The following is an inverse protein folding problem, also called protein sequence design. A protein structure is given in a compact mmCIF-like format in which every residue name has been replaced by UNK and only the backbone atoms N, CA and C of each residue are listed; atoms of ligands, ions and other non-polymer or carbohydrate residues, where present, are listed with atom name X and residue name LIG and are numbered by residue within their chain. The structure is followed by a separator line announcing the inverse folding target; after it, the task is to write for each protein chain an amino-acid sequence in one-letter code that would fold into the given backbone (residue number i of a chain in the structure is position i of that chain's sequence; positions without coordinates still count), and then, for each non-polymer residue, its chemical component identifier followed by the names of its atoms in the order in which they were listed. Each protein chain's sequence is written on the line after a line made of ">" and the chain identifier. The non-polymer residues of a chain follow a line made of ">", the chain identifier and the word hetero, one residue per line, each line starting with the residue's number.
data_IF_241531395871
#
_entry.id   IF_241531395871
#
_cell.length_a   1.000
_cell.length_b   1.000
_cell.length_c   1.000
_cell.angle_alpha   90.00
_cell.angle_beta   90.00
_cell.angle_gamma   90.00
#
_symmetry.space_group_name_H-M   'P 1'
#
loop_
_entity.id
_entity.type
_entity.pdbx_description
1 polymer ?
#
# COMPACT_ATOMS: atom_id res chain seq x y z
N UNK A 1 -49.21 58.41 -27.63
CA UNK A 1 -48.65 58.58 -26.43
C UNK A 1 -48.36 57.21 -26.08
N UNK A 2 -46.88 56.26 -26.26
CA UNK A 2 -46.02 56.25 -26.07
C UNK A 2 -45.78 56.13 -24.35
N UNK A 3 -45.44 55.29 -23.71
CA UNK A 3 -44.02 54.61 -23.84
C UNK A 3 -43.78 53.55 -23.41
N UNK A 4 -42.69 52.69 -23.85
CA UNK A 4 -42.15 51.42 -23.50
C UNK A 4 -40.86 51.92 -22.19
N UNK A 5 -41.18 50.49 -21.22
CA UNK A 5 -40.00 50.50 -20.33
C UNK A 5 -39.61 49.10 -20.04
N UNK A 6 -38.38 48.25 -20.59
CA UNK A 6 -37.26 47.40 -20.05
C UNK A 6 -37.26 46.23 -19.31
N UNK A 7 -36.52 45.82 -20.48
CA UNK A 7 -36.06 44.78 -19.57
C UNK A 7 -35.20 44.61 -18.66
N UNK A 8 -34.79 43.64 -17.72
CA UNK A 8 -33.50 43.52 -16.57
C UNK A 8 -33.33 41.67 -16.76
N UNK A 9 -32.35 41.33 -17.31
CA UNK A 9 -31.87 40.14 -17.18
C UNK A 9 -31.00 40.19 -16.08
N UNK A 10 -31.32 39.01 -15.54
CA UNK A 10 -30.25 38.80 -14.29
C UNK A 10 -29.25 37.36 -14.58
N UNK A 11 -28.37 37.51 -15.16
CA UNK A 11 -27.29 36.35 -15.63
C UNK A 11 -26.79 36.33 -14.37
N UNK A 12 -27.20 34.89 -13.37
CA UNK A 12 -26.57 34.80 -12.42
C UNK A 12 -24.65 33.96 -13.16
N UNK A 13 -24.24 34.63 -13.10
CA UNK A 13 -22.90 33.76 -13.20
C UNK A 13 -22.69 32.65 -11.81
N UNK A 14 -22.69 30.81 -11.87
CA UNK A 14 -22.69 30.27 -10.75
C UNK A 14 -21.00 29.27 -11.32
N UNK A 15 -20.17 29.90 -10.25
CA UNK A 15 -19.01 29.31 -10.05
C UNK A 15 -18.98 27.93 -9.81
N UNK A 16 -18.73 27.45 -10.70
CA UNK A 16 -18.49 26.29 -9.65
C UNK A 16 -17.25 25.59 -10.08
N UNK A 17 -16.84 25.63 -8.36
CA UNK A 17 -15.48 25.22 -7.58
C UNK A 17 -15.36 23.72 -7.62
N UNK A 18 -14.71 23.30 -8.74
CA UNK A 18 -14.30 22.37 -9.01
C UNK A 18 -12.93 21.28 -7.87
N UNK A 19 -13.31 21.64 -6.28
CA UNK A 19 -12.76 20.68 -5.62
C UNK A 19 -12.34 19.26 -6.02
N UNK A 20 -11.27 18.98 -6.89
CA UNK A 20 -10.92 17.85 -7.13
C UNK A 20 -10.81 16.72 -6.13
N UNK A 21 -11.50 15.82 -5.48
CA UNK A 21 -12.09 14.89 -4.93
C UNK A 21 -10.81 13.80 -4.98
N UNK A 22 -9.56 13.14 -4.73
CA UNK A 22 -8.84 12.01 -5.46
C UNK A 22 -9.80 10.84 -5.47
N UNK A 23 -9.84 10.40 -6.86
CA UNK A 23 -10.95 9.49 -6.94
C UNK A 23 -9.76 7.74 -6.32
N UNK A 24 -10.25 7.14 -5.24
CA UNK A 24 -9.86 5.72 -4.75
C UNK A 24 -10.54 4.96 -6.03
N UNK A 25 -9.72 3.79 -6.73
CA UNK A 25 -10.96 2.77 -7.76
C UNK A 25 -9.69 1.32 -7.35
N UNK A 26 -10.76 0.40 -7.17
CA UNK A 26 -10.90 -0.94 -6.69
C UNK A 26 -10.28 -1.48 -7.98
N UNK A 27 -9.11 -2.24 -8.09
CA UNK A 27 -8.16 -2.78 -8.54
C UNK A 27 -8.15 -4.36 -8.64
N UNK A 28 -7.80 -5.08 -10.43
CA UNK A 28 -7.53 -6.51 -10.19
C UNK A 28 -6.23 -6.75 -11.05
N UNK A 29 -5.25 -6.38 -10.09
CA UNK A 29 -3.78 -6.46 -10.79
C UNK A 29 -3.53 -8.07 -10.30
N UNK A 30 -2.55 -8.15 -11.92
CA UNK A 30 -2.23 -10.13 -12.04
C UNK A 30 -1.58 -10.51 -10.99
N UNK A 31 -0.69 -9.72 -10.08
CA UNK A 31 0.15 -10.41 -9.02
C UNK A 31 -0.88 -10.68 -7.76
N UNK A 32 -2.22 -10.27 -7.72
CA UNK A 32 -2.66 -10.62 -7.05
C UNK A 32 -4.36 -11.33 -7.26
N UNK A 33 -4.50 -12.63 -6.19
CA UNK A 33 -5.21 -13.59 -6.46
C UNK A 33 -5.84 -14.12 -5.18
N UNK A 34 -7.05 -14.55 -5.24
CA UNK A 34 -8.09 -14.97 -3.87
C UNK A 34 -8.63 -16.61 -4.02
N UNK A 35 -8.03 -17.29 -3.95
CA UNK A 35 -8.90 -18.75 -3.10
C UNK A 35 -9.53 -18.71 -2.17
N UNK A 36 -11.27 -18.54 -2.49
CA UNK A 36 -12.42 -18.22 -1.54
C UNK A 36 -12.91 -19.79 -0.97
N UNK A 37 -12.55 -20.48 -1.57
CA UNK A 37 -12.72 -22.09 -0.85
C UNK A 37 -11.86 -22.44 0.99
N UNK A 38 -10.41 -21.46 0.26
CA UNK A 38 -9.74 -21.55 1.33
C UNK A 38 -9.54 -20.93 2.14
N UNK A 39 -9.59 -19.54 1.87
CA UNK A 39 -9.96 -17.85 2.49
C UNK A 39 -8.12 -17.76 2.11
N UNK A 40 -7.70 -17.87 1.06
CA UNK A 40 -6.67 -17.53 0.63
C UNK A 40 -5.92 -16.67 -0.21
N UNK A 41 -5.11 -15.66 0.18
CA UNK A 41 -5.28 -14.87 -0.64
C UNK A 41 -3.23 -14.76 -1.19
N UNK A 42 -3.35 -14.74 -2.35
CA UNK A 42 -1.60 -15.16 -3.15
C UNK A 42 -1.29 -13.60 -3.45
N UNK A 43 -0.36 -12.79 -2.90
CA UNK A 43 0.50 -11.85 -2.76
C UNK A 43 1.72 -12.17 -3.96
N UNK A 44 1.96 -11.57 -4.98
CA UNK A 44 3.50 -11.58 -5.65
C UNK A 44 3.70 -10.22 -5.60
N UNK A 45 4.85 -9.80 -4.28
CA UNK A 45 5.37 -8.05 -4.23
C UNK A 45 6.57 -8.49 -4.80
N UNK A 46 6.83 -7.37 -5.65
CA UNK A 46 8.13 -7.04 -6.49
C UNK A 46 8.77 -6.05 -6.07
N UNK A 47 9.80 -5.32 -5.48
CA UNK A 47 10.56 -4.10 -4.85
C UNK A 47 10.89 -3.66 -5.94
N UNK A 48 11.34 -2.34 -6.20
CA UNK A 48 11.89 -1.88 -7.49
C UNK A 48 11.75 -2.45 -8.65
N UNK A 49 10.06 -1.89 -8.69
CA UNK A 49 9.51 -2.51 -9.72
C UNK A 49 9.95 -1.40 -11.38
N UNK A 50 10.08 -0.07 -11.20
CA UNK A 50 10.24 0.88 -11.92
C UNK A 50 11.11 2.29 -10.94
N UNK A 51 11.07 3.31 -12.02
CA UNK A 51 11.31 4.26 -10.79
C UNK A 51 10.59 5.31 -10.15
N UNK A 52 9.67 4.98 -9.95
CA UNK A 52 8.54 5.20 -9.07
C UNK A 52 9.66 5.46 -7.55
N UNK A 53 9.07 6.69 -6.81
CA UNK A 53 9.86 6.54 -5.39
C UNK A 53 12.03 6.45 -5.63
N UNK A 54 11.65 6.55 -6.14
CA UNK A 54 13.43 6.30 -7.17
C UNK A 54 13.31 4.98 -7.01
N UNK A 55 12.91 4.11 -6.92
CA UNK A 55 13.02 2.68 -7.26
C UNK A 55 12.89 1.72 -5.73
N UNK A 56 12.35 2.54 -4.62
CA UNK A 56 11.59 2.40 -3.24
C UNK A 56 10.05 1.93 -3.08
N UNK A 57 9.87 0.92 -3.93
CA UNK A 57 8.14 0.83 -4.33
C UNK A 57 8.13 -0.83 -4.33
N UNK A 58 6.76 -1.11 -4.07
CA UNK A 58 6.04 -2.04 -4.20
C UNK A 58 5.41 -1.97 -5.99
N UNK A 59 5.20 -2.82 -6.66
CA UNK A 59 4.84 -3.04 -7.74
C UNK A 59 4.51 -1.83 -8.56
N UNK A 60 5.28 -1.37 -8.24
CA UNK A 60 5.22 0.45 -8.63
C UNK A 60 4.27 1.46 -7.52
N UNK A 61 4.26 1.14 -6.57
CA UNK A 61 3.20 2.08 -5.75
C UNK A 61 4.50 2.18 -4.62
N UNK A 62 3.90 3.26 -3.92
CA UNK A 62 4.92 4.19 -2.94
C UNK A 62 3.98 5.13 -2.05
N UNK A 63 4.46 5.55 -0.81
CA UNK A 63 3.87 6.36 -0.09
C UNK A 63 2.21 6.13 0.30
N UNK A 64 2.01 4.89 0.51
CA UNK A 64 0.07 4.55 0.63
C UNK A 64 -0.42 4.73 -0.33
N UNK A 65 -0.03 4.47 -1.62
CA UNK A 65 -0.94 4.81 -2.80
C UNK A 65 -1.52 3.67 -2.93
N UNK A 66 -1.34 2.59 -2.15
CA UNK A 66 -1.95 0.74 -3.07
C UNK A 66 -2.68 0.55 -1.17
N UNK A 67 -3.66 0.39 -1.79
CA UNK A 67 -4.05 -0.69 -0.13
C UNK A 67 -4.65 -2.02 -0.25
N UNK A 68 -4.12 -2.93 0.37
CA UNK A 68 -4.59 -4.51 0.37
C UNK A 68 -5.70 -4.80 1.30
N UNK A 69 -6.52 -4.88 0.95
CA UNK A 69 -7.76 -5.32 2.25
C UNK A 69 -8.11 -6.61 2.23
N UNK A 70 -7.69 -6.78 3.39
CA UNK A 70 -8.04 -8.72 3.59
C UNK A 70 -9.14 -8.46 5.03
N UNK A 71 -9.92 -9.81 4.72
CA UNK A 71 -11.14 -9.46 5.76
C UNK A 71 -10.11 -10.59 6.47
N UNK A 72 -10.59 -10.13 7.88
CA UNK A 72 -9.91 -11.10 9.41
C UNK A 72 -10.37 -12.53 8.72
N UNK A 73 -9.38 -13.35 9.59
CA UNK A 73 -8.94 -15.46 9.34
C UNK A 73 -8.72 -15.62 7.70
N UNK A 74 -8.50 -14.55 7.02
CA UNK A 74 -7.86 -15.22 5.94
C UNK A 74 -6.28 -15.47 6.02
N UNK A 75 -5.64 -16.43 5.04
CA UNK A 75 -4.33 -16.43 5.27
C UNK A 75 -3.89 -15.50 4.25
N UNK A 76 -2.42 -15.01 4.23
CA UNK A 76 -2.30 -14.59 3.44
C UNK A 76 -0.88 -15.03 2.90
N UNK A 77 -0.46 -15.49 1.90
CA UNK A 77 0.70 -15.93 1.47
C UNK A 77 1.42 -15.17 0.13
N UNK A 78 2.57 -14.76 0.95
CA UNK A 78 3.19 -13.60 0.24
C UNK A 78 4.38 -14.04 -0.74
N UNK A 79 4.47 -13.84 -2.22
CA UNK A 79 5.99 -14.05 -2.87
C UNK A 79 6.56 -13.29 -3.25
N UNK A 80 7.79 -12.61 -1.98
CA UNK A 80 8.33 -11.29 -2.23
C UNK A 80 9.48 -11.41 -3.51
N UNK A 81 9.68 -10.17 -4.57
CA UNK A 81 10.74 -10.56 -5.65
C UNK A 81 11.64 -9.46 -5.33
N UNK A 82 12.41 -9.39 -5.27
CA UNK A 82 13.52 -7.92 -5.30
C UNK A 82 14.12 -7.72 -6.38
N UNK A 83 13.64 -7.08 -7.55
CA UNK A 83 14.17 -6.38 -8.78
C UNK A 83 14.64 -5.35 -8.87
N UNK A 84 15.08 -4.50 -7.26
CA UNK A 84 15.90 -3.24 -7.41
C UNK A 84 17.35 -3.89 -7.55
N UNK A 85 17.60 -2.32 -6.99
CA UNK A 85 19.39 -2.39 -7.07
C UNK A 85 20.11 -2.31 -5.74
N UNK A 86 18.97 -2.83 -4.71
CA UNK A 86 19.83 -2.95 -3.36
C UNK A 86 19.03 -3.93 -2.37
N UNK A 87 19.55 -4.33 -1.63
CA UNK A 87 18.55 -4.70 -0.34
C UNK A 87 17.52 -4.32 -0.40
N UNK A 88 16.48 -4.94 0.23
CA UNK A 88 15.01 -4.62 0.59
C UNK A 88 14.30 -5.46 1.05
N UNK A 89 13.62 -5.27 2.29
CA UNK A 89 12.79 -6.02 3.31
C UNK A 89 11.20 -5.79 2.74
N UNK A 90 10.46 -7.27 3.15
CA UNK A 90 8.94 -6.72 3.17
C UNK A 90 8.27 -7.46 4.66
N UNK A 91 7.42 -6.44 5.39
CA UNK A 91 6.61 -7.71 6.19
C UNK A 91 5.36 -6.34 6.51
N UNK A 92 4.32 -6.72 7.12
CA UNK A 92 3.19 -6.18 7.72
C UNK A 92 3.60 -5.65 8.98
N UNK A 93 3.43 -4.68 9.63
CA UNK A 93 3.85 -4.24 10.69
C UNK A 93 2.40 -2.65 11.41
N UNK A 94 2.67 -2.82 12.36
CA UNK A 94 1.41 -1.45 13.03
C UNK A 94 2.09 -0.69 13.27
N UNK A 95 1.65 0.61 13.80
CA UNK A 95 1.93 2.05 13.97
C UNK A 95 2.86 2.28 14.80
N UNK A 96 3.47 1.14 15.70
CA UNK A 96 4.72 1.04 16.25
C UNK A 96 6.37 0.19 15.82
N UNK A 97 5.91 0.20 14.40
CA UNK A 97 7.04 -0.82 13.42
C UNK A 97 6.98 -2.21 13.85
N UNK A 98 5.78 -2.72 14.96
CA UNK A 98 6.16 -4.16 15.21
C UNK A 98 5.16 -4.92 14.32
N UNK A 99 5.66 -6.31 14.33
CA UNK A 99 4.60 -7.04 12.95
C UNK A 99 3.56 -7.48 13.77
N UNK A 100 2.92 -7.11 13.08
CA UNK A 100 1.70 -7.10 13.03
C UNK A 100 0.61 -8.57 13.65
N UNK A 101 1.07 -9.49 12.36
CA UNK A 101 0.62 -10.94 12.46
C UNK A 101 2.24 -11.76 12.49
N UNK A 102 2.04 -12.75 13.58
CA UNK A 102 2.96 -14.14 13.24
C UNK A 102 3.46 -14.49 11.70
N UNK A 103 4.95 -14.43 11.87
CA UNK A 103 5.27 -14.93 10.29
C UNK A 103 4.76 -13.89 9.09
N UNK A 104 4.60 -11.96 9.57
CA UNK A 104 4.08 -11.61 8.51
C UNK A 104 5.36 -10.45 7.99
N UNK A 105 6.33 -11.30 7.95
CA UNK A 105 8.12 -10.57 7.65
C UNK A 105 8.84 -10.71 8.54
N UNK A 106 10.38 -10.20 8.49
CA UNK A 106 10.68 -10.04 9.85
C UNK A 106 10.78 -9.11 10.82
N UNK A 107 11.05 -9.50 12.19
CA UNK A 107 11.48 -8.54 13.13
C UNK A 107 11.98 -7.30 13.21
N UNK A 108 11.76 -6.09 13.05
CA UNK A 108 13.07 -5.35 13.25
C UNK A 108 13.89 -5.66 13.79
N UNK A 109 14.13 -5.94 15.30
CA UNK A 109 15.24 -6.33 16.12
C UNK A 109 16.10 -7.94 15.21
N UNK A 110 15.35 -8.34 14.85
CA UNK A 110 15.75 -9.14 13.68
C UNK A 110 17.11 -9.41 12.66
N UNK A 111 16.56 -7.85 11.81
CA UNK A 111 17.41 -7.19 11.23
C UNK A 111 18.42 -6.16 11.70
N UNK A 112 18.49 -5.83 12.78
CA UNK A 112 19.16 -4.61 13.37
C UNK A 112 20.71 -5.65 13.48
N UNK A 113 21.46 -5.10 13.02
CA UNK A 113 22.92 -5.34 13.17
C UNK A 113 23.33 -6.46 12.19
N UNK A 114 21.96 -7.01 11.34
CA UNK A 114 22.34 -7.96 10.28
C UNK A 114 22.98 -7.57 9.30
N UNK A 115 23.91 -7.59 8.90
CA UNK A 115 24.09 -7.53 7.09
C UNK A 115 23.79 -7.97 6.02
N UNK A 116 22.94 -9.52 6.69
CA UNK A 116 22.53 -10.42 5.54
C UNK A 116 20.90 -10.41 5.53
N UNK A 117 20.46 -8.81 6.59
CA UNK A 117 18.96 -8.70 6.62
C UNK A 117 18.41 -7.90 4.65
N UNK A 118 17.24 -8.34 4.80
CA UNK A 118 16.55 -8.44 3.81
C UNK A 118 16.74 -9.22 2.54
N UNK A 119 15.96 -8.59 1.30
CA UNK A 119 16.56 -10.08 0.42
C UNK A 119 17.57 -9.09 -0.96
N UNK A 120 18.15 -9.86 -1.29
CA UNK A 120 19.34 -9.54 -2.25
C UNK A 120 18.81 -9.05 -3.36
N UNK A 121 19.43 -8.62 -4.25
CA UNK A 121 18.48 -7.99 -5.99
C UNK A 121 18.71 -9.40 -6.79
N UNK A 122 17.62 -9.67 -7.41
CA UNK A 122 17.46 -10.91 -7.82
C UNK A 122 17.22 -12.09 -7.49
N UNK A 123 16.89 -11.99 -5.98
CA UNK A 123 16.61 -12.68 -5.00
C UNK A 123 15.04 -12.89 -4.82
N UNK A 124 14.28 -14.03 -3.80
CA UNK A 124 12.90 -13.83 -3.46
C UNK A 124 12.94 -14.52 -2.41
N UNK A 125 11.78 -14.08 -1.56
CA UNK A 125 11.54 -15.04 0.03
C UNK A 125 10.02 -14.88 -0.52
N UNK A 126 9.67 -16.29 0.44
CA UNK A 126 8.18 -17.05 0.70
C UNK A 126 7.97 -16.60 2.19
N UNK A 127 6.78 -16.06 2.54
CA UNK A 127 5.90 -15.95 3.51
C UNK A 127 4.67 -16.17 3.93
N UNK A 128 4.40 -16.37 5.06
CA UNK A 128 2.64 -16.43 5.26
C UNK A 128 2.30 -16.03 6.69
N UNK A 129 1.01 -15.39 6.77
CA UNK A 129 0.34 -15.45 8.13
C UNK A 129 -1.45 -15.20 8.18
N UNK A 130 -1.82 -15.36 9.17
CA UNK A 130 -3.73 -14.90 9.22
C UNK A 130 -3.52 -13.47 9.88
N UNK A 131 -4.29 -12.64 8.84
CA UNK A 131 -4.79 -11.51 9.13
C UNK A 131 -6.01 -11.96 10.31
N UNK A 132 -5.58 -12.10 11.60
CA UNK A 132 -6.09 -12.74 12.81
C UNK A 132 -6.86 -11.25 13.31
N UNK A 133 -6.31 -9.61 13.31
CA UNK A 133 -6.85 -8.80 13.48
C UNK A 133 -7.34 -7.69 12.89
N UNK A 134 -8.48 -7.37 13.11
CA UNK A 134 -9.13 -6.07 12.46
C UNK A 134 -7.79 -4.89 12.69
N UNK A 135 -7.84 -4.01 11.73
CA UNK A 135 -7.38 -2.63 11.71
C UNK A 135 -6.30 -2.63 10.57
N UNK A 136 -5.82 -1.03 10.95
CA UNK A 136 -4.84 -0.56 9.85
C UNK A 136 -3.73 -0.91 10.07
N UNK A 137 -2.64 -1.55 8.98
CA UNK A 137 -1.22 -1.56 9.41
C UNK A 137 -0.27 -1.37 7.84
N UNK A 138 0.68 -1.47 7.57
CA UNK A 138 1.20 -0.72 6.73
C UNK A 138 2.55 -2.30 6.28
N UNK A 139 2.03 -2.20 5.33
CA UNK A 139 3.20 -3.37 4.38
C UNK A 139 4.40 -1.99 3.82
N UNK A 140 5.42 -2.37 4.42
CA UNK A 140 6.23 -1.49 4.52
C UNK A 140 7.94 -2.44 4.21
N UNK A 141 9.01 -2.07 4.03
CA UNK A 141 10.25 -2.16 3.80
C UNK A 141 10.64 -1.12 5.14
N UNK A 142 11.24 -1.97 6.31
CA UNK A 142 12.05 -1.35 7.38
C UNK A 142 13.50 -1.37 7.53
N UNK A 143 13.91 -2.28 6.86
CA UNK A 143 15.35 -1.95 6.51
C UNK A 143 15.90 -0.97 6.23
N UNK A 144 15.11 -0.08 5.42
CA UNK A 144 15.97 1.42 5.25
C UNK A 144 15.94 2.54 6.33
N UNK A 145 15.14 2.25 7.57
CA UNK A 145 14.70 2.72 8.77
C UNK A 145 16.05 2.56 9.68
N UNK A 146 16.59 1.43 9.47
CA UNK A 146 17.39 0.96 10.63
C UNK A 146 18.93 1.92 11.41
N UNK A 147 19.35 2.94 10.59
CA UNK A 147 20.35 3.47 10.50
C UNK A 147 19.98 4.96 10.86
N UNK A 148 18.98 5.53 10.62
CA UNK A 148 18.24 6.63 10.62
C UNK A 148 16.82 6.46 11.37
N UNK A 149 16.70 6.65 12.05
CA UNK A 149 15.72 6.79 13.24
C UNK A 149 14.75 8.40 12.78
N UNK A 150 15.52 9.33 12.24
CA UNK A 150 15.19 10.65 12.46
C UNK A 150 14.57 10.91 10.99
N UNK A 151 14.09 10.13 9.80
CA UNK A 151 13.98 9.86 8.96
C UNK A 151 12.34 9.88 9.11
N UNK A 152 11.36 10.04 8.78
CA UNK A 152 9.87 9.96 9.12
C UNK A 152 9.24 8.59 8.33
N UNK A 153 9.62 8.24 6.85
CA UNK A 153 8.99 6.92 6.67
C UNK A 153 10.18 6.52 5.55
N UNK A 154 9.97 5.09 5.48
CA UNK A 154 10.99 4.21 4.61
C UNK A 154 11.37 4.98 3.43
N UNK A 155 11.76 6.14 3.36
CA UNK A 155 12.15 6.83 1.94
C UNK A 155 10.49 6.77 1.18
N UNK A 156 9.89 6.37 1.64
CA UNK A 156 8.63 6.45 0.91
C UNK A 156 8.24 4.98 0.47
N UNK A 157 9.00 3.76 1.09
CA UNK A 157 8.43 2.17 0.53
C UNK A 157 7.82 1.48 1.02
N UNK A 158 6.47 2.28 1.59
CA UNK A 158 5.37 1.35 2.10
C UNK A 158 3.72 2.04 1.64
N UNK A 159 2.89 1.02 1.78
CA UNK A 159 1.76 0.84 1.49
C UNK A 159 0.67 0.07 2.42
N UNK A 160 -0.65 0.17 2.37
CA UNK A 160 -1.72 0.25 3.51
C UNK A 160 -1.77 -1.00 3.36
N UNK A 161 -2.24 -1.68 4.53
CA UNK A 161 -2.78 -3.34 4.33
C UNK A 161 -3.73 -2.96 5.50
N UNK A 162 -4.57 -3.45 5.20
CA UNK A 162 -6.22 -3.76 6.00
C UNK A 162 -6.76 -4.65 6.18
N UNK A 163 -6.74 -4.86 7.37
CA UNK A 163 -7.77 -5.73 8.05
C UNK A 163 -9.40 -5.38 8.56
N UNK A 164 -10.18 -6.00 7.24
CA UNK A 164 -11.35 -5.84 7.49
C UNK A 164 -12.25 -6.91 8.36
N UNK A 165 -13.37 -6.14 9.05
CA UNK A 165 -14.75 -6.94 9.59
C UNK A 165 -15.43 -7.88 8.39
N UNK A 166 -15.15 -8.00 7.44
CA UNK A 166 -15.27 -8.37 6.38
C UNK A 166 -15.31 -8.51 4.58
N UNK A 167 -16.18 -8.47 3.86
CA UNK A 167 -15.95 -8.42 2.50
C UNK A 167 -14.88 -9.15 1.83
N UNK A 168 -15.18 -8.88 0.30
CA UNK A 168 -13.72 -9.34 -0.60
C UNK A 168 -12.75 -8.82 -0.63
N UNK A 169 -11.77 -9.77 -0.09
CA UNK A 169 -10.33 -9.12 -0.87
C UNK A 169 -10.07 -8.61 -1.43
N UNK A 170 -9.50 -6.89 -1.74
CA UNK A 170 -9.25 -6.48 -2.91
C UNK A 170 -7.90 -5.28 -2.88
N UNK A 171 -7.71 -4.99 -3.93
CA UNK A 171 -6.57 -4.14 -3.96
C UNK A 171 -6.99 -2.63 -4.43
N UNK A 172 -7.05 -1.59 -3.83
CA UNK A 172 -7.56 -0.47 -3.96
C UNK A 172 -5.87 0.36 -3.94
N UNK A 173 -5.76 1.13 -5.38
CA UNK A 173 -5.11 2.08 -5.93
C UNK A 173 -5.62 3.63 -5.35
N UNK A 174 -5.10 4.84 -5.00
CA UNK A 174 -5.45 6.05 -5.03
C UNK A 174 -4.72 6.67 -6.27
N UNK A 175 -5.30 7.52 -7.03
CA UNK A 175 -4.91 8.20 -8.09
C UNK A 175 -4.17 10.01 -7.50
N UNK A 176 -3.55 10.10 -7.41
CA UNK A 176 -3.02 11.29 -7.37
C UNK A 176 -2.82 12.45 -8.29
#
# INVERSE_FOLDING_TARGET
>A
MRFKTIFLSAIVLSSIALTGCGTTEAVSPSWFSVNNATQTVNLTIAAGTDSTNGYANFNGYANGQMTVDIPVGYTVQVHFVNDGGIPFDIGVYNSVDKLAFPGAGASVSSMVNNAGAGVFPGSSKNFQFVASQVGNYRMEDLLLRIDDQSRPENFGMWDWFDVTNGGTPQVVVSNS
#
